data_IF_671760468599
#
_entry.id   IF_671760468599
#
_cell.length_a   1.000
_cell.length_b   1.000
_cell.length_c   1.000
_cell.angle_alpha   90.00
_cell.angle_beta   90.00
_cell.angle_gamma   90.00
#
_symmetry.space_group_name_H-M   'P 1'
#
loop_
_entity.id
_entity.type
_entity.pdbx_description
1 polymer ?
#
# COMPACT_ATOMS: atom_id res chain seq x y z
N UNK A 1 0.43 1.39 -21.26
CA UNK A 1 -0.50 3.13 -20.73
C UNK A 1 -1.94 2.95 -21.37
N UNK A 2 -2.01 1.78 -21.86
CA UNK A 2 -3.45 1.51 -22.35
C UNK A 2 -4.53 1.43 -21.24
N UNK A 3 -4.30 1.00 -19.90
CA UNK A 3 -5.32 0.29 -18.90
C UNK A 3 -5.99 1.71 -18.40
N UNK A 4 -5.10 2.85 -18.12
CA UNK A 4 -5.83 4.07 -17.61
C UNK A 4 -6.71 4.53 -18.88
N UNK A 5 -6.67 4.90 -20.14
CA UNK A 5 -7.71 5.22 -21.13
C UNK A 5 -8.95 4.45 -20.96
N UNK A 6 -8.64 3.24 -21.01
CA UNK A 6 -10.01 2.43 -20.63
C UNK A 6 -10.91 3.00 -19.87
N UNK A 7 -10.02 2.33 -18.45
CA UNK A 7 -10.85 3.22 -16.88
C UNK A 7 -11.59 4.85 -17.00
N UNK A 8 -10.64 5.31 -17.62
CA UNK A 8 -12.07 6.62 -17.87
C UNK A 8 -12.56 6.73 -18.66
N UNK A 9 -12.80 6.02 -19.91
CA UNK A 9 -13.73 6.14 -20.72
C UNK A 9 -15.09 4.90 -20.32
N UNK A 10 -14.67 4.49 -19.21
CA UNK A 10 -15.57 3.42 -18.94
C UNK A 10 -16.36 4.36 -17.56
N UNK A 11 -15.54 5.27 -17.19
CA UNK A 11 -16.09 5.69 -16.23
C UNK A 11 -17.23 7.13 -16.63
N UNK A 12 -16.83 7.29 -18.05
CA UNK A 12 -17.79 8.25 -18.46
C UNK A 12 -19.07 7.88 -19.04
N UNK A 13 -19.06 6.93 -19.65
CA UNK A 13 -19.77 6.16 -20.08
C UNK A 13 -20.56 5.78 -18.72
N UNK A 14 -20.49 5.20 -17.56
CA UNK A 14 -21.03 4.84 -16.74
C UNK A 14 -22.03 6.31 -16.35
N UNK A 15 -21.66 7.45 -16.94
CA UNK A 15 -21.85 8.82 -15.70
C UNK A 15 -21.08 9.46 -14.47
N UNK A 16 -20.05 8.62 -14.53
CA UNK A 16 -19.05 8.48 -13.07
C UNK A 16 -18.43 10.41 -13.09
N UNK A 17 -19.16 11.24 -11.98
CA UNK A 17 -18.72 12.32 -11.79
C UNK A 17 -17.07 12.53 -12.04
N UNK A 18 -16.36 11.39 -11.73
CA UNK A 18 -15.13 11.77 -11.76
C UNK A 18 -13.94 10.15 -11.56
N UNK A 19 -12.84 10.17 -12.01
CA UNK A 19 -12.08 8.70 -11.46
C UNK A 19 -11.15 8.93 -10.35
N UNK A 20 -10.51 8.73 -9.26
CA UNK A 20 -9.47 8.90 -8.59
C UNK A 20 -8.63 7.64 -9.06
N UNK A 21 -7.59 7.90 -9.08
CA UNK A 21 -6.61 6.95 -9.20
C UNK A 21 -4.82 7.12 -8.39
N UNK A 22 -4.98 6.22 -8.26
CA UNK A 22 -3.95 5.44 -7.13
C UNK A 22 -2.66 4.77 -7.91
N UNK A 23 -1.42 5.36 -7.88
CA UNK A 23 -0.37 4.82 -8.60
C UNK A 23 0.76 4.54 -7.65
N UNK A 24 1.71 3.06 -7.62
CA UNK A 24 2.95 2.80 -6.68
C UNK A 24 3.61 4.43 -6.67
N UNK A 25 4.10 5.07 -5.47
CA UNK A 25 4.60 6.12 -5.19
C UNK A 25 3.87 7.55 -5.57
N UNK A 26 2.65 7.87 -5.33
CA UNK A 26 1.66 8.54 -5.59
C UNK A 26 1.41 9.68 -4.61
N UNK A 27 1.84 8.77 -3.19
CA UNK A 27 1.68 9.23 -1.77
C UNK A 27 2.44 8.85 -1.14
N UNK A 28 3.04 9.51 0.29
CA UNK A 28 3.81 8.94 1.25
C UNK A 28 3.59 7.24 1.86
N UNK A 29 1.86 7.44 2.06
CA UNK A 29 2.08 5.91 1.90
C UNK A 29 1.16 5.42 1.77
N UNK A 30 1.02 4.34 1.26
CA UNK A 30 0.08 3.74 -0.12
C UNK A 30 -1.27 3.22 0.48
N UNK A 31 -2.36 3.58 -0.58
CA UNK A 31 -3.55 3.54 -0.14
C UNK A 31 -4.68 2.51 -0.29
N UNK A 32 -3.59 1.77 -0.84
CA UNK A 32 -3.75 -0.42 -1.38
C UNK A 32 -2.79 -0.88 -1.23
N UNK A 33 -3.01 -1.89 -0.09
CA UNK A 33 -1.81 -2.78 0.72
C UNK A 33 -1.59 -3.38 -0.38
N UNK A 34 -0.27 -3.71 -1.79
CA UNK A 34 -0.37 -4.36 -2.18
C UNK A 34 -0.20 -6.07 -1.83
N UNK A 35 -0.97 -6.36 -2.42
CA UNK A 35 -1.64 -8.32 -2.42
C UNK A 35 -0.08 -8.86 -1.96
N UNK A 36 1.29 -8.71 -2.63
CA UNK A 36 2.49 -8.99 -1.98
C UNK A 36 3.02 -8.50 -1.21
N UNK A 37 2.97 -7.56 -0.53
CA UNK A 37 3.87 -7.12 0.82
C UNK A 37 4.30 -8.30 1.49
N UNK A 38 5.66 -8.40 1.21
CA UNK A 38 6.76 -9.30 1.87
C UNK A 38 6.51 -8.79 3.23
N UNK A 39 5.88 -8.99 4.08
CA UNK A 39 5.43 -8.71 5.65
C UNK A 39 7.15 -8.49 6.18
N UNK A 40 7.95 -8.71 6.10
CA UNK A 40 9.47 -8.50 6.22
C UNK A 40 10.03 -7.12 5.41
N UNK A 41 9.33 -6.34 5.20
CA UNK A 41 9.73 -5.15 4.90
C UNK A 41 8.99 -3.97 5.38
N UNK A 42 9.81 -3.48 6.03
CA UNK A 42 8.86 -1.63 6.52
C UNK A 42 8.31 -1.17 5.15
N UNK A 43 7.33 -0.86 5.47
CA UNK A 43 5.99 -0.06 4.74
C UNK A 43 6.61 1.39 4.65
N UNK A 44 7.27 2.26 5.60
CA UNK A 44 8.13 3.36 5.12
C UNK A 44 9.30 3.76 4.55
N UNK A 45 10.14 3.23 5.15
CA UNK A 45 11.58 2.73 4.47
C UNK A 45 12.09 2.06 3.32
N UNK A 46 11.13 0.74 3.76
CA UNK A 46 11.51 -0.12 2.56
C UNK A 46 13.07 -1.36 3.39
N UNK A 47 13.10 -0.85 4.41
CA UNK A 47 14.48 -1.91 4.91
C UNK A 47 13.56 -3.32 5.89
N UNK A 48 14.55 -4.25 6.39
CA UNK A 48 14.18 -5.23 7.01
C UNK A 48 13.35 -4.91 8.25
N UNK A 49 12.02 -5.30 8.56
CA UNK A 49 11.77 -5.48 9.47
C UNK A 49 12.47 -6.22 10.80
N UNK A 50 12.41 -5.89 12.06
CA UNK A 50 13.36 -6.82 13.43
C UNK A 50 11.90 -7.44 13.84
N UNK A 51 11.81 -8.26 14.75
CA UNK A 51 10.53 -9.56 14.77
C UNK A 51 11.30 -9.05 16.83
N UNK A 52 10.67 -8.49 17.76
CA UNK A 52 11.10 -8.34 18.65
C UNK A 52 9.96 -8.34 19.67
N UNK A 53 10.02 -9.26 20.61
CA UNK A 53 8.64 -9.27 21.79
C UNK A 53 7.35 -9.69 21.19
N UNK A 54 7.23 -9.85 19.78
CA UNK A 54 5.73 -9.83 19.23
C UNK A 54 5.53 -8.88 18.18
N UNK A 55 6.35 -7.90 18.26
CA UNK A 55 5.45 -6.57 17.66
C UNK A 55 6.99 -6.99 16.10
N UNK A 56 7.22 -5.93 15.45
CA UNK A 56 7.62 -5.92 13.95
C UNK A 56 8.10 -4.55 14.43
N UNK A 57 9.53 -4.53 14.27
CA UNK A 57 9.95 -2.85 14.73
C UNK A 57 10.88 -2.75 13.33
N UNK A 58 10.71 -1.78 13.37
CA UNK A 58 11.94 -0.79 11.85
C UNK A 58 12.90 -0.14 12.90
N UNK A 59 14.08 -0.27 12.88
CA UNK A 59 14.86 0.42 13.56
C UNK A 59 15.42 1.43 13.09
N UNK A 60 15.48 1.59 11.70
CA UNK A 60 15.69 2.95 11.02
C UNK A 60 14.27 4.45 11.09
N UNK A 61 13.16 3.75 11.15
CA UNK A 61 12.41 4.50 10.93
C UNK A 61 11.03 4.31 12.47
N UNK A 62 11.61 3.65 13.75
CA UNK A 62 11.11 3.96 14.60
C UNK A 62 9.36 3.02 14.71
N UNK A 63 9.18 2.54 13.44
CA UNK A 63 7.83 2.31 13.15
C UNK A 63 7.73 0.81 13.73
N UNK A 64 6.36 0.47 14.75
CA UNK A 64 5.72 -0.79 15.21
C UNK A 64 4.51 -0.75 14.66
N UNK A 65 5.18 -2.09 14.54
CA UNK A 65 3.82 -3.06 13.83
C UNK A 65 3.37 -4.11 14.82
N UNK A 66 2.15 -4.42 15.11
CA UNK A 66 0.88 -5.24 15.52
C UNK A 66 1.06 -6.28 14.48
N UNK A 67 1.10 -7.31 14.96
CA UNK A 67 0.43 -8.66 14.30
C UNK A 67 -0.80 -8.94 14.81
N UNK A 68 -1.56 -8.12 14.21
CA UNK A 68 -2.91 -9.12 14.73
C UNK A 68 -2.88 -10.39 13.96
N UNK A 69 -2.95 -11.48 14.66
CA UNK A 69 -3.13 -12.60 14.19
C UNK A 69 -5.05 -12.83 14.37
N UNK A 70 -5.57 -12.79 12.81
CA UNK A 70 -6.77 -13.06 13.08
C UNK A 70 -6.85 -14.74 12.71
N UNK A 71 -8.03 -15.44 13.56
CA UNK A 71 -8.06 -16.55 14.17
C UNK A 71 -8.75 -17.12 13.15
#
# INVERSE_FOLDING_TARGET
KDTLGKAIMMAWKEGCKGLAMYRNGSRKMEVLSPKNLKKDKCPTCGKELESSNGNRECTQCQLQIEVKNES
#
